data_IF_827832211763
#
_entry.id   IF_827832211763
#
_cell.length_a   1.000
_cell.length_b   1.000
_cell.length_c   1.000
_cell.angle_alpha   90.00
_cell.angle_beta   90.00
_cell.angle_gamma   90.00
#
_symmetry.space_group_name_H-M   'P 1'
#
loop_
_entity.id
_entity.type
_entity.pdbx_description
1 polymer ?
#
# COMPACT_ATOMS: atom_id res chain seq x y z
N UNK A 1 10.95 -3.57 21.22
CA UNK A 1 11.49 -3.36 19.92
C UNK A 1 10.66 -3.83 18.67
N UNK A 2 9.72 -2.85 18.10
CA UNK A 2 9.18 -3.21 16.63
C UNK A 2 9.55 -3.48 15.58
N UNK A 3 9.59 -4.16 14.72
CA UNK A 3 9.90 -4.26 13.38
C UNK A 3 9.22 -3.67 12.57
N UNK A 4 9.90 -2.90 11.16
CA UNK A 4 8.94 -2.53 10.08
C UNK A 4 8.94 -3.38 9.29
N UNK A 5 7.58 -3.57 8.90
CA UNK A 5 6.90 -4.70 7.88
C UNK A 5 7.43 -4.20 6.39
N UNK A 6 8.02 -5.32 5.61
CA UNK A 6 8.74 -4.71 4.33
C UNK A 6 7.20 -4.40 3.33
N UNK A 7 7.04 -3.34 2.93
CA UNK A 7 5.81 -3.33 2.29
C UNK A 7 6.13 -2.98 0.37
N UNK A 8 6.27 -4.09 -0.31
CA UNK A 8 6.03 -3.89 -1.69
C UNK A 8 4.76 -3.51 -2.62
N UNK A 9 4.59 -2.58 -3.22
CA UNK A 9 3.84 -2.04 -4.37
C UNK A 9 4.31 -1.81 -5.27
N UNK A 10 3.62 -2.57 -6.22
CA UNK A 10 3.77 -2.06 -7.91
C UNK A 10 2.72 -1.36 -8.67
N UNK A 11 2.47 -1.03 -9.52
CA UNK A 11 1.84 -0.53 -10.59
C UNK A 11 1.81 -0.82 -11.72
N UNK A 12 1.81 -1.15 -12.96
CA UNK A 12 1.54 -1.58 -14.11
C UNK A 12 0.60 -0.94 -15.20
N UNK A 13 0.37 -1.47 -16.26
CA UNK A 13 -0.42 -0.90 -17.37
C UNK A 13 -2.02 -1.68 -17.25
N UNK A 14 -2.24 -0.30 -17.51
CA UNK A 14 -4.40 -0.45 -17.06
C UNK A 14 -4.66 -0.37 -15.76
N UNK A 15 -3.36 0.18 -15.07
CA UNK A 15 -3.94 0.36 -13.47
C UNK A 15 -3.52 -0.66 -12.31
N UNK A 16 -3.03 -1.76 -13.21
CA UNK A 16 -3.04 -3.06 -12.43
C UNK A 16 -2.23 -2.96 -11.36
N UNK A 17 -2.10 -3.17 -10.03
CA UNK A 17 -1.43 -2.86 -9.13
C UNK A 17 -1.42 -4.15 -8.28
N UNK A 18 -0.45 -4.53 -7.42
CA UNK A 18 -0.18 -5.27 -6.35
C UNK A 18 0.67 -4.96 -4.98
N UNK A 19 0.41 -5.49 -4.05
CA UNK A 19 1.11 -5.23 -3.20
C UNK A 19 1.37 -6.42 -2.37
N UNK A 20 2.25 -6.54 -1.14
CA UNK A 20 2.56 -7.37 -0.96
C UNK A 20 3.47 -7.18 0.25
N UNK A 21 2.97 -7.83 1.57
CA UNK A 21 3.61 -7.31 2.89
C UNK A 21 4.41 -8.45 3.52
N UNK A 22 5.48 -8.43 3.49
CA UNK A 22 6.59 -9.55 3.89
C UNK A 22 7.24 -9.36 5.56
N UNK A 23 6.78 -10.03 6.11
CA UNK A 23 6.89 -10.04 7.52
C UNK A 23 7.34 -11.45 7.93
N UNK A 24 7.64 -11.74 9.72
CA UNK A 24 7.47 -12.94 10.23
C UNK A 24 6.70 -13.77 10.63
N UNK A 25 5.14 -12.78 10.60
CA UNK A 25 4.19 -13.40 10.45
C UNK A 25 3.63 -12.92 9.66
N UNK A 26 1.96 -13.89 9.52
CA UNK A 26 1.09 -13.56 8.30
C UNK A 26 0.13 -12.52 8.40
N UNK A 27 0.11 -11.57 7.66
CA UNK A 27 -0.84 -10.83 7.67
C UNK A 27 -2.15 -10.59 6.58
N UNK A 28 -2.28 -12.03 6.79
CA UNK A 28 -3.71 -12.62 5.96
C UNK A 28 -5.15 -11.89 6.44
N UNK A 29 -5.91 -11.09 5.89
CA UNK A 29 -7.28 -10.57 6.52
C UNK A 29 -7.02 -8.73 7.20
N UNK A 30 -5.67 -8.91 6.96
CA UNK A 30 -5.37 -6.73 7.50
C UNK A 30 -5.22 -6.36 6.07
N UNK A 31 -5.29 -5.37 6.36
CA UNK A 31 -5.29 -3.63 5.49
C UNK A 31 -3.96 -3.23 5.42
N UNK A 32 -3.83 -3.25 3.98
CA UNK A 32 -3.25 -2.26 3.23
C UNK A 32 -3.62 -1.03 3.10
N UNK A 33 -3.30 0.31 3.35
CA UNK A 33 -4.02 1.55 2.52
C UNK A 33 -2.77 1.67 1.39
N UNK A 34 -3.97 2.31 0.09
CA UNK A 34 -3.05 3.23 -0.90
C UNK A 34 -3.40 4.81 -0.42
N UNK A 35 -1.92 5.06 -0.45
CA UNK A 35 -2.03 6.81 0.00
C UNK A 35 -1.64 7.34 -1.58
N UNK A 36 -2.07 8.91 -1.57
CA UNK A 36 -2.29 9.52 -2.64
C UNK A 36 -1.72 10.67 -2.18
N UNK A 37 -0.21 11.30 -2.50
CA UNK A 37 0.30 12.47 -2.49
C UNK A 37 -0.50 13.54 -3.03
N UNK A 38 -0.44 14.51 -1.93
CA UNK A 38 -1.76 15.65 -2.30
C UNK A 38 -0.67 17.29 -2.50
N UNK A 39 -1.57 17.93 -3.52
CA UNK A 39 -0.87 19.54 -3.57
C UNK A 39 -0.87 20.20 -2.40
N UNK A 40 -1.16 19.50 -1.05
CA UNK A 40 -0.75 20.46 0.09
C UNK A 40 0.18 19.55 0.79
N UNK A 41 0.73 18.81 0.38
CA UNK A 41 2.03 17.54 0.92
C UNK A 41 1.55 16.53 2.23
N UNK A 42 0.67 16.25 1.78
CA UNK A 42 0.14 15.60 2.60
C UNK A 42 -0.50 13.58 1.81
N UNK A 43 0.04 13.00 2.93
CA UNK A 43 -0.53 11.37 2.49
C UNK A 43 -2.09 11.17 2.52
N UNK A 44 -2.92 11.18 1.65
CA UNK A 44 -4.29 10.98 1.70
C UNK A 44 -4.65 9.13 1.78
N UNK A 45 -5.02 9.07 2.20
CA UNK A 45 -5.69 7.51 2.10
C UNK A 45 -6.72 7.71 1.12
N UNK A 46 -6.95 6.60 -0.06
CA UNK A 46 -8.07 6.80 -0.94
C UNK A 46 -8.45 5.10 -1.49
N UNK A 47 -7.78 4.02 -0.81
CA UNK A 47 -8.12 2.91 -0.97
C UNK A 47 -7.81 2.13 -0.16
N UNK A 48 -8.37 0.89 0.62
CA UNK A 48 -8.15 0.23 1.42
C UNK A 48 -8.09 -1.01 0.28
N UNK A 49 -6.71 -2.20 0.55
CA UNK A 49 -6.82 -3.00 0.53
C UNK A 49 -6.35 -4.52 1.72
N UNK A 50 -7.72 -5.52 1.52
CA UNK A 50 -7.49 -6.61 2.00
C UNK A 50 -6.69 -7.75 2.22
N UNK A 51 -5.73 -8.16 2.88
CA UNK A 51 -4.42 -8.90 2.48
C UNK A 51 -5.08 -10.26 2.36
N UNK A 52 -4.65 -11.47 1.19
CA UNK A 52 -4.98 -12.72 1.02
C UNK A 52 -4.24 -13.32 2.09
N UNK A 53 -4.12 -14.92 1.66
CA UNK A 53 -3.28 -15.67 2.80
C UNK A 53 -2.07 -15.50 2.36
N UNK A 54 -1.28 -15.14 1.03
CA UNK A 54 0.02 -14.67 1.39
C UNK A 54 0.42 -13.30 1.68
N UNK A 55 -0.27 -12.65 2.40
CA UNK A 55 0.11 -11.55 2.76
C UNK A 55 0.12 -10.17 1.78
N UNK A 56 -0.68 -10.81 0.56
CA UNK A 56 -0.69 -9.88 -0.96
C UNK A 56 -1.86 -10.01 -1.71
N UNK A 57 -1.99 -9.07 -2.26
CA UNK A 57 -3.10 -8.95 -3.20
C UNK A 57 -3.10 -8.21 -4.67
N UNK A 58 -3.50 -8.31 -5.71
CA UNK A 58 -3.57 -7.41 -6.59
C UNK A 58 -5.22 -6.80 -6.88
N UNK A 59 -4.73 -5.96 -7.63
CA UNK A 59 -6.38 -5.08 -8.00
C UNK A 59 -6.01 -3.95 -8.65
N UNK A 60 -7.09 -3.70 -9.03
CA UNK A 60 -7.40 -2.02 -9.87
C UNK A 60 -7.30 -0.99 -9.20
N UNK A 61 -6.57 0.23 -9.63
CA UNK A 61 -7.17 1.21 -9.63
C UNK A 61 -7.95 2.23 -9.55
N UNK A 62 -8.76 2.19 -10.84
CA UNK A 62 -9.49 3.45 -11.53
C UNK A 62 -9.36 4.33 -11.31
N UNK A 63 -8.05 5.45 -10.93
CA UNK A 63 -7.45 6.31 -11.04
C UNK A 63 -8.14 7.23 -12.37
N UNK A 64 -8.42 8.62 -12.41
CA UNK A 64 -8.88 9.41 -12.76
C UNK A 64 -8.21 9.81 -14.37
N UNK A 65 -7.58 10.39 -14.95
CA UNK A 65 -6.80 10.69 -16.01
C UNK A 65 -5.73 11.94 -15.27
N UNK A 66 -4.64 11.89 -15.17
CA UNK A 66 -3.45 12.32 -14.58
C UNK A 66 -2.42 11.97 -13.72
N UNK A 67 -1.52 12.48 -13.49
CA UNK A 67 -0.33 12.59 -12.79
C UNK A 67 -0.46 11.80 -10.53
N UNK A 68 0.02 11.10 -10.62
CA UNK A 68 -0.24 10.73 -9.11
C UNK A 68 1.16 10.11 -8.33
N UNK A 69 1.70 10.59 -7.12
CA UNK A 69 2.37 10.24 -6.31
C UNK A 69 1.75 9.48 -5.34
N UNK A 70 2.10 7.93 -5.27
CA UNK A 70 1.09 7.07 -4.63
C UNK A 70 2.32 5.97 -3.78
N UNK A 71 1.81 5.70 -2.73
CA UNK A 71 2.23 4.91 -1.86
C UNK A 71 1.46 3.73 -1.17
N UNK A 72 1.47 2.13 -0.74
CA UNK A 72 0.98 1.50 -0.26
C UNK A 72 1.99 2.17 1.67
N UNK A 73 0.94 1.50 2.44
CA UNK A 73 0.76 2.35 4.18
C UNK A 73 0.04 1.14 4.78
N UNK A 74 0.71 0.53 5.85
CA UNK A 74 0.35 -0.16 6.75
C UNK A 74 0.29 0.59 8.42
N UNK A 75 -1.15 0.78 8.84
CA UNK A 75 -0.80 1.45 10.21
C UNK A 75 0.08 0.28 11.49
N UNK A 76 0.35 0.55 12.36
CA UNK A 76 0.27 -0.48 13.61
C UNK A 76 -0.79 -1.23 13.80
N UNK A 77 -1.95 -0.74 14.45
CA UNK A 77 -3.01 -1.39 14.50
C UNK A 77 -3.01 -2.25 13.37
N UNK A 78 -2.86 -2.43 12.19
CA UNK A 78 -2.90 -3.37 11.12
C UNK A 78 -1.84 -4.53 11.26
N UNK A 79 -0.81 -3.89 11.66
CA UNK A 79 0.86 -4.37 11.25
C UNK A 79 0.66 -5.72 12.63
N UNK A 80 -0.35 -5.23 13.67
CA UNK A 80 -0.26 -5.67 14.88
C UNK A 80 0.99 -5.76 15.86
N UNK A 81 0.98 -6.52 16.51
CA UNK A 81 1.95 -6.81 18.52
C UNK A 81 3.35 -7.27 17.37
N UNK A 82 4.31 -6.33 18.20
CA UNK A 82 5.76 -6.36 17.66
C UNK A 82 5.87 -5.72 16.36
N UNK A 83 5.10 -4.99 15.53
CA UNK A 83 4.97 -3.97 14.45
C UNK A 83 4.96 -2.61 14.56
N UNK A 84 6.32 -2.14 13.43
CA UNK A 84 5.44 -0.17 13.40
C UNK A 84 5.01 -0.67 12.16
N UNK A 85 4.53 0.96 12.22
CA UNK A 85 3.90 0.89 11.19
C UNK A 85 4.76 0.64 9.42
N UNK A 86 4.07 0.64 8.74
CA UNK A 86 5.19 0.67 7.19
C UNK A 86 4.76 1.11 6.09
N UNK A 87 5.71 1.63 4.96
CA UNK A 87 5.32 1.79 3.96
C UNK A 87 6.17 1.87 2.86
N UNK A 88 5.57 1.53 1.63
CA UNK A 88 6.45 1.21 0.55
C UNK A 88 7.53 2.50 -0.12
N UNK A 89 8.08 2.05 -1.14
CA UNK A 89 8.84 3.08 -1.38
C UNK A 89 7.46 4.03 -2.64
N UNK A 90 7.58 5.06 -2.80
CA UNK A 90 7.10 5.89 -3.32
C UNK A 90 7.16 5.53 -5.00
N UNK A 91 5.58 5.29 -5.91
CA UNK A 91 5.89 5.73 -7.18
C UNK A 91 5.22 6.98 -7.61
N UNK A 92 5.73 7.44 -8.64
CA UNK A 92 4.98 8.16 -9.72
C UNK A 92 3.94 7.60 -10.54
N UNK A 93 2.92 7.67 -10.77
CA UNK A 93 2.36 6.99 -12.13
C UNK A 93 1.28 7.78 -13.11
N UNK A 94 1.70 7.35 -14.39
CA UNK A 94 0.46 8.50 -14.84
C UNK A 94 -0.52 7.66 -15.88
N UNK A 95 -1.69 8.59 -15.46
CA UNK A 95 -2.79 7.87 -16.28
C UNK A 95 -3.06 8.66 -17.30
N UNK A 96 -2.50 8.05 -19.04
CA UNK A 96 -2.93 9.11 -20.21
C UNK A 96 -4.70 8.88 -20.45
#
# INVERSE_FOLDING_TARGET
MGVRPTISFTIGKHQRAAVKVKAATSHAGRKVYIQRFTKFHEWVKFRAVVLGSSSGRAFRLHLKRGRYTLRAFMSINQAGTGYLEGYSRTIVFRVR
#
